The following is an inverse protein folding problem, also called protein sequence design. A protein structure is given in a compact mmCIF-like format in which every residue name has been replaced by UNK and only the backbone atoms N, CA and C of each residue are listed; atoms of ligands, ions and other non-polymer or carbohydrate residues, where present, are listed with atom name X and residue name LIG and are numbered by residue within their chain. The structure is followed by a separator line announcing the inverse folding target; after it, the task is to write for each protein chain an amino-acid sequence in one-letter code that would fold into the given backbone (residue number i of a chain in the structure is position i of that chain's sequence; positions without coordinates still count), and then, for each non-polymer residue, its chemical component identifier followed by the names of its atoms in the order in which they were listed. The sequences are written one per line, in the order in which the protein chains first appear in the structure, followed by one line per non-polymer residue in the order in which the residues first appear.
data_IF_638015024567
#
_entry.id   IF_638015024567
#
_cell.length_a   1.000
_cell.length_b   1.000
_cell.length_c   1.000
_cell.angle_alpha   90.00
_cell.angle_beta   90.00
_cell.angle_gamma   90.00
#
_symmetry.space_group_name_H-M   'P 1'
#
loop_
_entity.id
_entity.type
_entity.pdbx_description
1 polymer ?
#
# COMPACT_ATOMS: atom_id res chain seq x y z
N UNK A 1 -21.17 2.54 -12.65
CA UNK A 1 -21.67 3.42 -11.79
C UNK A 1 -21.06 3.74 -10.05
N UNK A 2 -21.15 4.73 -9.54
CA UNK A 2 -21.01 4.58 -8.14
C UNK A 2 -21.75 5.14 -7.16
N UNK A 3 -21.54 4.81 -5.69
CA UNK A 3 -23.04 4.86 -5.14
C UNK A 3 -21.60 5.80 -3.68
N UNK A 4 -23.07 6.80 -3.35
CA UNK A 4 -22.35 7.97 -2.04
C UNK A 4 -23.68 7.65 -0.81
N UNK A 5 -22.76 7.20 0.13
CA UNK A 5 -23.67 7.08 1.57
C UNK A 5 -24.25 8.43 1.71
N UNK A 6 -25.00 8.28 2.06
CA UNK A 6 -26.05 9.84 2.58
C UNK A 6 -25.37 10.11 3.17
N UNK A 7 -25.41 9.65 4.40
CA UNK A 7 -24.92 10.14 5.72
C UNK A 7 -23.57 10.27 5.67
N UNK A 8 -22.23 9.48 5.24
CA UNK A 8 -20.90 10.10 5.58
C UNK A 8 -20.23 10.53 4.46
N UNK A 9 -21.30 10.70 3.37
CA UNK A 9 -20.59 10.78 2.05
C UNK A 9 -19.20 9.87 1.79
N UNK A 10 -19.47 8.81 2.12
CA UNK A 10 -18.14 7.81 2.01
C UNK A 10 -19.03 7.28 0.20
N UNK A 11 -18.25 7.48 -0.68
CA UNK A 11 -18.36 6.89 -2.19
C UNK A 11 -17.38 5.88 -2.26
N UNK A 12 -18.31 4.58 -3.16
CA UNK A 12 -18.45 3.23 -3.53
C UNK A 12 -18.35 2.76 -4.82
N UNK A 13 -17.44 1.81 -5.26
CA UNK A 13 -17.86 1.18 -6.77
C UNK A 13 -19.04 0.46 -6.46
N UNK A 14 -19.73 0.68 -7.56
CA UNK A 14 -20.92 0.08 -7.58
C UNK A 14 -21.64 -0.95 -8.87
N UNK A 15 -20.49 -1.33 -9.73
CA UNK A 15 -21.11 -2.05 -11.09
C UNK A 15 -19.90 -3.05 -10.89
N UNK A 16 -19.51 -4.48 -11.49
CA UNK A 16 -18.54 -5.16 -11.30
C UNK A 16 -17.69 -4.83 -12.35
N UNK A 17 -17.94 -4.05 -13.49
CA UNK A 17 -16.76 -3.96 -14.17
C UNK A 17 -16.73 -2.17 -14.40
N UNK A 18 -15.12 -2.03 -14.43
CA UNK A 18 -14.92 -0.81 -14.96
C UNK A 18 -14.10 -0.71 -15.86
N UNK A 19 -14.33 0.13 -17.48
CA UNK A 19 -13.61 0.24 -18.66
C UNK A 19 -12.03 0.37 -18.27
N UNK A 20 -11.75 -0.44 -18.37
CA UNK A 20 -10.23 -0.15 -18.22
C UNK A 20 -9.42 0.92 -19.01
N UNK A 21 -8.83 1.74 -18.36
CA UNK A 21 -7.90 3.44 -18.96
C UNK A 21 -8.81 3.86 -19.11
N UNK A 22 -10.47 3.72 -18.23
CA UNK A 22 -11.18 5.34 -18.24
C UNK A 22 -11.01 5.94 -16.46
N UNK A 23 -11.08 7.32 -16.76
CA UNK A 23 -11.60 7.92 -15.99
C UNK A 23 -12.91 8.11 -15.76
N UNK A 24 -13.46 8.12 -14.69
CA UNK A 24 -14.54 8.36 -14.12
C UNK A 24 -14.72 9.71 -13.05
N UNK A 25 -15.71 10.16 -13.42
CA UNK A 25 -16.12 11.97 -12.61
C UNK A 25 -17.19 11.82 -11.89
N UNK A 26 -17.12 11.89 -10.15
CA UNK A 26 -18.56 11.15 -9.50
C UNK A 26 -18.38 13.06 -8.95
N UNK A 27 -19.57 13.41 -9.27
CA UNK A 27 -20.01 14.67 -8.94
C UNK A 27 -20.62 14.52 -7.32
N UNK A 28 -20.51 15.06 -6.33
CA UNK A 28 -21.41 15.05 -5.08
C UNK A 28 -21.51 16.18 -4.50
N UNK A 29 -23.01 16.40 -4.07
CA UNK A 29 -23.25 17.82 -3.39
C UNK A 29 -24.11 17.14 -2.24
N UNK A 30 -23.67 18.15 -0.72
CA UNK A 30 -24.28 17.75 -0.27
C UNK A 30 -25.35 19.00 0.25
N UNK A 31 -26.95 18.29 0.57
CA UNK A 31 -28.05 19.42 0.74
C UNK A 31 -28.24 19.26 2.78
N UNK A 32 -28.45 20.92 3.03
CA UNK A 32 -29.30 20.71 4.18
C UNK A 32 -30.89 20.60 3.62
N UNK A 33 -31.23 20.06 5.28
CA UNK A 33 -32.61 19.58 5.71
C UNK A 33 -33.43 20.36 6.62
N UNK A 34 -32.40 21.13 6.89
CA UNK A 34 -33.07 21.76 7.91
C UNK A 34 -34.56 22.72 7.06
N UNK A 35 -35.56 22.79 7.76
CA UNK A 35 -36.37 23.90 7.33
C UNK A 35 -35.91 25.50 7.18
N UNK A 36 -35.61 25.81 5.95
CA UNK A 36 -34.60 27.29 6.09
C UNK A 36 -35.60 27.42 4.81
N UNK A 37 -35.95 28.60 4.45
CA UNK A 37 -36.49 29.91 4.07
C UNK A 37 -36.28 29.66 2.68
N UNK A 38 -37.57 29.40 1.76
CA UNK A 38 -37.55 29.01 -0.04
C UNK A 38 -36.49 30.01 -0.90
N UNK A 39 -35.93 31.05 -0.40
CA UNK A 39 -34.93 31.85 -0.91
C UNK A 39 -33.68 31.78 -0.38
N UNK A 40 -32.97 30.89 0.09
CA UNK A 40 -31.58 30.24 0.50
C UNK A 40 -31.37 29.19 -0.15
N UNK A 41 -29.82 29.27 -1.22
CA UNK A 41 -29.80 27.99 -1.42
C UNK A 41 -29.13 26.96 -0.37
N UNK A 42 -29.44 25.24 -0.18
CA UNK A 42 -29.46 24.53 1.09
C UNK A 42 -28.18 23.99 0.38
N UNK A 43 -27.64 23.74 -0.97
CA UNK A 43 -26.95 23.21 -1.64
C UNK A 43 -25.23 23.45 -1.26
N UNK A 44 -24.15 22.50 -0.64
CA UNK A 44 -22.90 22.84 -1.01
C UNK A 44 -22.42 23.44 -2.38
N UNK A 45 -21.14 23.45 -2.32
CA UNK A 45 -20.34 23.46 -4.08
C UNK A 45 -20.20 21.71 -4.09
N UNK A 46 -20.49 21.60 -5.36
CA UNK A 46 -20.11 20.50 -6.05
C UNK A 46 -18.84 19.88 -5.61
N UNK A 47 -17.96 19.29 -5.14
CA UNK A 47 -17.10 17.93 -5.42
C UNK A 47 -16.79 17.01 -6.28
N UNK A 48 -16.00 17.00 -6.97
CA UNK A 48 -15.42 16.36 -8.29
C UNK A 48 -14.24 15.50 -7.65
N UNK A 49 -14.90 14.13 -7.91
CA UNK A 49 -13.91 13.04 -7.64
C UNK A 49 -13.66 11.79 -9.07
N UNK A 50 -12.44 12.41 -9.35
CA UNK A 50 -12.01 11.46 -10.47
C UNK A 50 -11.14 10.25 -10.09
N UNK A 51 -11.95 8.89 -10.42
CA UNK A 51 -11.57 7.39 -10.33
C UNK A 51 -10.71 7.07 -11.35
N UNK A 52 -9.67 7.10 -11.61
CA UNK A 52 -8.86 5.97 -12.76
C UNK A 52 -9.46 4.71 -12.79
N UNK A 53 -10.11 3.91 -14.10
CA UNK A 53 -9.36 2.41 -13.93
C UNK A 53 -8.63 2.33 -14.28
N UNK A 54 -7.13 1.83 -13.79
CA UNK A 54 -6.19 1.28 -13.95
C UNK A 54 -5.95 0.02 -12.92
N UNK A 55 -5.04 -0.72 -13.32
CA UNK A 55 -4.44 -1.88 -12.38
C UNK A 55 -3.65 -1.38 -11.22
N UNK A 56 -3.93 -1.97 -10.29
CA UNK A 56 -3.29 -1.55 -8.90
C UNK A 56 -1.70 -1.93 -8.59
N UNK A 57 -0.95 -1.83 -7.98
CA UNK A 57 -0.01 -2.43 -7.62
C UNK A 57 -0.08 -2.95 -6.68
N UNK A 58 1.14 -3.93 -6.23
CA UNK A 58 0.95 -4.80 -5.18
C UNK A 58 0.88 -3.61 -4.21
N UNK A 59 0.42 -4.42 -2.76
CA UNK A 59 0.00 -3.60 -1.59
C UNK A 59 0.44 -4.37 0.22
N UNK A 60 1.28 -3.91 0.17
CA UNK A 60 2.28 -4.49 1.98
C UNK A 60 1.02 -4.31 2.99
N UNK A 61 0.62 -5.47 3.60
CA UNK A 61 -0.32 -5.25 4.19
C UNK A 61 0.19 -4.07 5.97
N UNK A 62 1.57 -3.98 6.02
CA UNK A 62 1.94 -3.00 6.90
C UNK A 62 2.56 -1.90 6.28
N UNK A 63 2.89 -1.04 6.58
CA UNK A 63 3.90 -0.07 5.78
C UNK A 63 5.03 -0.05 6.41
N UNK A 64 5.03 -0.19 7.67
CA UNK A 64 6.30 -0.35 8.43
C UNK A 64 6.25 -1.66 9.73
N UNK A 65 7.51 -2.37 9.65
CA UNK A 65 7.74 -3.50 10.32
C UNK A 65 9.05 -3.06 10.87
N UNK A 66 8.56 -3.51 12.79
CA UNK A 66 9.63 -3.21 13.80
C UNK A 66 9.61 -4.45 14.21
N UNK A 67 11.27 -5.01 14.84
CA UNK A 67 11.18 -6.42 15.48
C UNK A 67 12.22 -6.12 15.99
N UNK A 68 12.50 -6.50 17.03
CA UNK A 68 13.93 -6.90 18.08
C UNK A 68 14.42 -7.87 17.95
N UNK A 69 15.91 -8.39 17.90
CA UNK A 69 16.41 -9.39 17.44
C UNK A 69 17.66 -9.11 18.85
N UNK A 70 17.56 -10.36 19.87
CA UNK A 70 19.28 -10.38 20.01
C UNK A 70 20.49 -10.49 19.82
N UNK A 71 21.41 -9.86 20.24
CA UNK A 71 22.80 -10.49 18.93
C UNK A 71 23.02 -11.88 19.52
N UNK A 72 22.74 -12.91 19.85
CA UNK A 72 23.30 -14.16 19.99
C UNK A 72 22.24 -14.87 19.31
N UNK A 73 21.10 -13.95 18.17
CA UNK A 73 20.97 -15.11 17.44
C UNK A 73 21.58 -15.29 16.29
N UNK A 74 21.06 -16.52 15.85
CA UNK A 74 21.65 -17.59 14.71
C UNK A 74 21.68 -16.72 13.25
N UNK A 75 22.37 -17.08 12.57
CA UNK A 75 22.73 -16.70 11.14
C UNK A 75 21.30 -17.97 10.76
N UNK A 76 20.56 -17.36 10.09
CA UNK A 76 19.37 -18.35 9.03
C UNK A 76 17.77 -17.93 9.84
N UNK A 77 17.86 -17.17 10.88
CA UNK A 77 17.05 -17.19 12.58
C UNK A 77 15.88 -16.65 11.25
N UNK A 78 15.01 -16.80 11.58
CA UNK A 78 13.48 -16.11 10.60
C UNK A 78 13.20 -14.97 11.86
N UNK A 79 13.52 -13.85 10.72
CA UNK A 79 13.17 -12.60 11.70
C UNK A 79 11.37 -11.98 11.41
N UNK A 80 11.02 -11.99 10.37
CA UNK A 80 9.57 -11.62 10.19
C UNK A 80 8.95 -11.68 9.16
N UNK A 81 7.73 -12.14 9.22
CA UNK A 81 7.04 -12.46 7.78
C UNK A 81 6.01 -11.41 7.56
N UNK A 82 6.61 -10.59 5.84
CA UNK A 82 5.71 -9.76 5.33
C UNK A 82 5.40 -10.42 4.25
N UNK A 83 3.78 -9.62 4.19
CA UNK A 83 2.84 -9.81 3.14
C UNK A 83 2.45 -8.77 2.20
N UNK A 84 2.34 -8.78 1.13
CA UNK A 84 1.33 -8.18 0.19
C UNK A 84 0.55 -8.87 -0.35
N UNK A 85 -0.57 -7.97 -0.93
CA UNK A 85 -1.40 -8.31 -1.74
C UNK A 85 -1.46 -8.19 -2.55
N UNK A 86 -1.46 -8.62 -3.75
CA UNK A 86 -1.84 -8.91 -5.17
C UNK A 86 -3.05 -8.37 -5.63
N UNK A 87 -3.55 -7.25 -6.45
CA UNK A 87 -4.42 -7.55 -7.14
C UNK A 87 -4.72 -7.82 -8.53
N UNK A 88 -6.03 -8.61 -8.96
CA UNK A 88 -6.31 -8.77 -10.83
C UNK A 88 -5.91 -7.94 -11.57
N UNK A 89 -5.93 -8.35 -11.96
CA UNK A 89 -5.49 -7.16 -13.68
C UNK A 89 -7.13 -6.46 -13.97
N UNK A 90 -7.39 -5.23 -14.29
CA UNK A 90 -8.80 -5.10 -14.67
C UNK A 90 -9.21 -5.21 -15.73
N UNK A 91 -8.17 -6.00 -16.94
CA UNK A 91 -8.70 -6.41 -18.23
C UNK A 91 -7.73 -8.20 -17.78
N UNK A 92 -9.03 -8.64 -17.82
CA UNK A 92 -8.95 -10.21 -17.23
C UNK A 92 -8.38 -10.85 -19.05
N UNK A 93 -8.35 -10.15 -19.81
CA UNK A 93 -7.36 -10.94 -20.67
C UNK A 93 -6.89 -10.43 -21.10
N UNK A 94 -5.70 -9.74 -19.78
CA UNK A 94 -3.89 -9.71 -19.44
C UNK A 94 -4.04 -10.81 -18.02
N UNK A 95 -2.63 -10.79 -17.93
CA UNK A 95 -1.85 -11.83 -16.63
C UNK A 95 -1.03 -10.20 -16.17
N UNK A 96 -1.06 -10.77 -14.97
CA UNK A 96 -0.17 -9.99 -14.27
C UNK A 96 0.91 -11.10 -13.64
N UNK A 97 2.29 -10.69 -13.42
CA UNK A 97 2.97 -11.12 -12.91
C UNK A 97 3.12 -12.11 -11.73
N UNK A 98 3.97 -13.42 -11.19
CA UNK A 98 4.30 -13.19 -10.02
C UNK A 98 4.34 -12.39 -8.50
N UNK A 99 4.08 -12.09 -7.37
CA UNK A 99 4.21 -11.35 -6.76
C UNK A 99 5.73 -11.95 -5.82
N UNK A 100 6.29 -10.95 -6.06
CA UNK A 100 8.11 -11.08 -5.84
C UNK A 100 8.37 -10.02 -4.71
N UNK A 101 9.10 -10.85 -3.34
CA UNK A 101 9.72 -9.57 -2.73
C UNK A 101 11.20 -9.65 -2.98
N UNK A 102 11.57 -8.57 -2.47
CA UNK A 102 13.29 -7.53 -2.84
C UNK A 102 13.21 -7.08 -1.23
N UNK A 103 14.89 -6.96 -0.60
CA UNK A 103 15.48 -6.35 0.62
C UNK A 103 16.43 -5.58 -0.34
N UNK A 104 16.20 -3.94 0.33
CA UNK A 104 16.97 -2.97 0.74
C UNK A 104 18.04 -2.49 1.68
N UNK A 105 19.04 -2.07 1.77
CA UNK A 105 19.10 -1.49 2.61
C UNK A 105 19.11 0.01 2.94
N UNK A 106 18.80 0.71 3.50
CA UNK A 106 18.41 2.11 3.85
C UNK A 106 20.16 2.64 2.89
N UNK A 107 19.55 3.89 2.06
CA UNK A 107 20.92 4.23 1.77
C UNK A 107 20.60 5.76 0.93
N UNK A 108 20.96 6.53 -0.03
CA UNK A 108 20.87 7.99 0.02
C UNK A 108 19.51 7.80 -1.03
N UNK A 109 18.40 6.99 -1.44
CA UNK A 109 17.57 7.18 -2.40
C UNK A 109 17.88 6.82 -3.90
N UNK A 110 19.26 7.18 -4.43
CA UNK A 110 19.52 7.02 -5.53
C UNK A 110 20.07 5.75 -5.75
N UNK A 111 20.50 4.62 -4.76
CA UNK A 111 21.02 3.29 -5.36
C UNK A 111 20.15 2.33 -4.44
N UNK A 112 19.53 0.82 -5.08
CA UNK A 112 18.93 -0.22 -4.51
C UNK A 112 20.00 -0.90 -3.81
N UNK A 113 20.83 -0.28 -2.98
CA UNK A 113 21.60 -1.64 -2.29
C UNK A 113 21.40 -2.85 -1.82
N UNK A 114 21.89 -3.97 -2.01
CA UNK A 114 20.92 -5.05 -1.01
C UNK A 114 21.55 -4.41 0.49
N UNK A 115 20.66 -5.57 1.64
CA UNK A 115 21.27 -5.33 2.96
C UNK A 115 22.37 -6.91 3.31
N UNK A 116 22.96 -6.00 4.65
CA UNK A 116 24.34 -6.71 4.52
C UNK A 116 24.03 -7.65 5.80
N UNK A 117 22.98 -7.06 6.17
CA UNK A 117 22.17 -7.68 7.29
C UNK A 117 21.50 -9.25 7.26
N UNK A 118 20.42 -8.79 6.80
CA UNK A 118 19.23 -9.60 6.00
C UNK A 118 19.02 -9.73 4.92
N UNK A 119 18.56 -10.62 4.62
CA UNK A 119 18.09 -11.49 3.48
C UNK A 119 16.55 -11.72 3.19
N UNK A 120 15.93 -11.82 2.84
CA UNK A 120 14.60 -12.03 2.26
C UNK A 120 14.07 -12.77 1.22
N UNK A 121 13.23 -13.86 1.57
CA UNK A 121 12.78 -14.93 0.80
C UNK A 121 11.39 -14.57 -0.34
N UNK A 122 12.22 -14.58 -1.64
CA UNK A 122 11.77 -13.79 -3.06
C UNK A 122 10.14 -14.29 -3.00
N UNK A 123 9.33 -15.38 -2.96
CA UNK A 123 8.43 -15.90 -3.20
C UNK A 123 7.21 -15.69 -1.63
N UNK A 124 7.87 -16.01 -0.52
CA UNK A 124 7.32 -16.57 1.06
C UNK A 124 7.07 -14.78 1.46
N UNK A 125 7.88 -13.79 1.25
CA UNK A 125 8.48 -12.68 1.79
C UNK A 125 8.84 -13.06 3.28
N UNK A 126 9.55 -13.92 3.71
CA UNK A 126 10.31 -14.30 4.98
C UNK A 126 11.57 -13.66 4.81
N UNK A 127 12.02 -12.66 5.95
CA UNK A 127 12.63 -11.94 6.10
C UNK A 127 13.79 -13.12 7.49
N UNK A 128 15.54 -13.07 6.93
CA UNK A 128 16.06 -14.10 7.36
C UNK A 128 17.28 -13.42 8.33
N UNK A 129 18.45 -13.27 9.28
CA UNK A 129 19.25 -12.58 9.50
C UNK A 129 20.15 -13.68 8.46
N UNK A 130 21.08 -12.72 7.98
CA UNK A 130 22.24 -13.50 6.97
C UNK A 130 23.50 -13.12 7.84
N UNK A 131 23.44 -12.42 8.69
CA UNK A 131 24.88 -12.11 9.38
C UNK A 131 24.49 -11.87 10.57
N UNK A 132 25.62 -12.25 11.71
CA UNK A 132 25.43 -11.82 13.40
C UNK A 132 25.45 -10.71 13.25
N UNK A 133 24.40 -10.23 14.48
CA UNK A 133 24.66 -8.75 15.00
C UNK A 133 25.50 -8.53 16.46
N UNK A 134 25.98 -7.65 16.20
CA UNK A 134 26.74 -6.71 17.12
C UNK A 134 26.30 -5.25 17.57
N UNK A 135 25.60 -5.26 18.56
CA UNK A 135 25.02 -4.23 19.28
C UNK A 135 26.30 -3.13 19.85
N UNK A 136 27.59 -3.63 19.92
CA UNK A 136 28.67 -2.97 20.47
C UNK A 136 29.41 -2.17 18.96
N UNK A 137 29.13 -2.88 17.79
CA UNK A 137 29.55 -1.81 16.77
C UNK A 137 28.78 -1.11 16.12
N UNK A 138 29.18 0.20 16.32
CA UNK A 138 28.28 1.41 15.68
C UNK A 138 28.90 1.61 14.29
N UNK A 139 29.12 0.79 13.49
CA UNK A 139 28.97 0.73 12.17
C UNK A 139 27.97 0.06 11.91
N UNK A 140 27.37 -0.86 12.22
CA UNK A 140 26.17 -1.70 11.95
C UNK A 140 24.99 -0.87 11.65
N UNK A 141 24.28 -0.86 10.38
CA UNK A 141 23.22 -0.27 10.11
C UNK A 141 22.08 -1.12 10.77
N UNK A 142 20.80 -0.32 11.65
CA UNK A 142 20.00 -1.06 12.48
C UNK A 142 18.56 -0.52 11.96
N UNK A 143 18.66 0.44 10.78
CA UNK A 143 16.98 0.58 9.92
C UNK A 143 17.72 -0.15 8.27
N UNK A 144 16.43 -0.77 7.98
CA UNK A 144 16.36 -1.57 6.77
C UNK A 144 14.60 -1.48 6.18
N UNK A 145 14.59 -1.11 5.01
CA UNK A 145 13.42 -0.79 4.28
C UNK A 145 13.33 -1.53 3.53
N UNK A 146 11.93 -2.16 3.69
CA UNK A 146 11.28 -2.98 2.32
C UNK A 146 10.69 -1.87 1.20
N UNK A 147 10.93 -2.09 -0.24
CA UNK A 147 10.12 -1.12 -1.07
C UNK A 147 9.31 -1.24 -2.12
N UNK A 148 8.20 -0.99 -2.17
CA UNK A 148 7.27 -2.11 -3.23
C UNK A 148 7.43 -0.97 -4.43
#
# INVERSE_FOLDING_TARGET
MFTVDTNTGVVRTAVKHYTPGTTYRVFVQARDKTPTNRNLSQDSEIAVLEVYAGDRAPQFVKQYYSVGIPEDTDVDYSVVDVKAHRFKPIDERRSKGELTYSLFAEGNGIERAPSKYFTIDERGGVVHLKKRIDYDDETQLRNHKLIG
#
